data_IF_065655450168
#
_entry.id   IF_065655450168
#
_cell.length_a   1.000
_cell.length_b   1.000
_cell.length_c   1.000
_cell.angle_alpha   90.00
_cell.angle_beta   90.00
_cell.angle_gamma   90.00
#
_symmetry.space_group_name_H-M   'P 1'
#
loop_
_entity.id
_entity.type
_entity.pdbx_description
1 polymer ?
#
# COMPACT_ATOMS: atom_id res chain seq x y z
N UNK A 1 -28.31 -11.87 0.52
CA UNK A 1 -28.24 -11.84 -0.85
C UNK A 1 -26.91 -10.90 -1.05
N UNK A 2 -26.03 -11.63 -1.56
CA UNK A 2 -24.88 -10.65 -2.00
C UNK A 2 -25.45 -9.63 -3.40
N UNK A 3 -24.45 -8.69 -3.61
CA UNK A 3 -24.58 -7.67 -4.55
C UNK A 3 -23.62 -7.81 -5.85
N UNK A 4 -24.16 -8.28 -6.85
CA UNK A 4 -23.84 -8.40 -8.59
C UNK A 4 -22.70 -7.96 -8.27
N UNK A 5 -21.91 -8.59 -9.12
CA UNK A 5 -20.16 -8.12 -9.52
C UNK A 5 -19.21 -7.32 -8.55
N UNK A 6 -19.92 -7.30 -7.02
CA UNK A 6 -19.01 -7.00 -5.93
C UNK A 6 -17.59 -7.27 -6.15
N UNK A 7 -16.89 -5.88 -6.20
CA UNK A 7 -14.97 -6.48 -5.84
C UNK A 7 -14.34 -5.41 -5.11
N UNK A 8 -13.48 -5.64 -4.41
CA UNK A 8 -12.80 -4.64 -3.82
C UNK A 8 -12.59 -3.48 -5.12
N UNK A 9 -12.15 -2.75 -4.53
CA UNK A 9 -11.86 -1.26 -5.90
C UNK A 9 -10.39 -0.88 -5.66
N UNK A 10 -10.42 -0.04 -4.37
CA UNK A 10 -9.40 0.27 -4.26
C UNK A 10 -8.99 0.78 -2.49
N UNK A 11 -8.09 2.00 -2.30
CA UNK A 11 -7.60 2.36 -0.99
C UNK A 11 -7.80 3.64 -1.45
N UNK A 12 -7.89 5.21 -0.93
CA UNK A 12 -7.46 6.50 -1.06
C UNK A 12 -7.09 6.82 0.08
N UNK A 13 -5.91 7.74 0.15
CA UNK A 13 -5.40 8.69 0.94
C UNK A 13 -4.40 10.02 0.54
N UNK A 14 -4.45 10.98 1.44
CA UNK A 14 -4.01 12.11 0.55
C UNK A 14 -2.24 12.39 1.10
N UNK A 15 -1.33 12.44 0.29
CA UNK A 15 -0.09 12.79 0.32
C UNK A 15 0.33 14.03 -0.12
N UNK A 16 1.63 14.09 0.95
CA UNK A 16 2.20 15.54 0.80
C UNK A 16 2.72 15.93 -0.55
N UNK A 17 3.75 15.11 -1.63
CA UNK A 17 3.61 15.77 -2.76
C UNK A 17 3.42 13.77 -4.13
N UNK A 18 2.79 14.58 -4.93
CA UNK A 18 2.25 13.19 -5.19
C UNK A 18 3.46 12.66 -6.44
N UNK A 19 3.48 13.69 -7.09
CA UNK A 19 5.29 12.99 -7.94
C UNK A 19 6.23 12.57 -6.82
N UNK A 20 6.59 13.37 -5.77
CA UNK A 20 7.54 12.06 -5.15
C UNK A 20 7.02 10.29 -4.69
N UNK A 21 5.30 10.38 -4.26
CA UNK A 21 4.58 9.39 -4.24
C UNK A 21 4.39 8.31 -5.13
N UNK A 22 4.50 8.70 -6.65
CA UNK A 22 4.29 7.96 -7.54
C UNK A 22 5.76 7.25 -7.77
N UNK A 23 6.62 8.19 -7.84
CA UNK A 23 8.21 7.61 -8.33
C UNK A 23 8.39 6.45 -7.39
N UNK A 24 7.99 6.66 -5.71
CA UNK A 24 8.30 6.35 -4.52
C UNK A 24 7.84 4.62 -5.56
N UNK A 25 6.46 4.51 -5.50
CA UNK A 25 5.72 3.44 -5.79
C UNK A 25 5.95 2.88 -6.26
N UNK A 26 6.36 3.49 -7.79
CA UNK A 26 6.68 2.78 -9.16
C UNK A 26 8.27 2.26 -8.57
N UNK A 27 9.26 2.27 -7.73
CA UNK A 27 10.47 2.18 -7.40
C UNK A 27 10.35 0.91 -6.35
N UNK A 28 9.58 1.08 -5.45
CA UNK A 28 9.54 0.18 -4.55
C UNK A 28 8.40 -1.07 -5.11
N UNK A 29 7.42 -1.05 -5.61
CA UNK A 29 6.64 -1.90 -5.92
C UNK A 29 6.30 -2.36 -7.44
N UNK A 30 6.96 -1.30 -8.21
CA UNK A 30 6.85 -1.56 -9.83
C UNK A 30 5.07 -0.72 -10.34
N UNK A 31 4.05 -0.06 -9.42
CA UNK A 31 3.35 0.65 -9.77
C UNK A 31 2.86 1.57 -10.53
N UNK A 32 2.10 1.40 -11.14
CA UNK A 32 2.00 2.28 -12.39
C UNK A 32 1.01 3.06 -12.29
N UNK A 33 1.29 4.75 -12.84
CA UNK A 33 0.47 5.00 -12.95
C UNK A 33 -1.20 5.05 -13.94
N UNK A 34 -1.96 4.84 -13.92
CA UNK A 34 -3.42 4.54 -14.97
C UNK A 34 -4.01 5.62 -14.65
N UNK A 35 -4.19 6.85 -14.04
CA UNK A 35 -4.87 8.16 -14.02
C UNK A 35 -4.36 8.91 -13.80
N UNK A 36 -5.02 10.03 -13.94
CA UNK A 36 -4.19 11.73 -13.41
C UNK A 36 -5.48 12.49 -13.99
N UNK A 37 -5.73 12.99 -12.63
CA UNK A 37 -7.07 13.90 -12.86
C UNK A 37 -6.54 15.24 -12.29
N UNK A 38 -6.13 16.66 -12.93
CA UNK A 38 -5.19 18.09 -12.09
C UNK A 38 -6.43 18.47 -11.24
N UNK A 39 -5.98 19.38 -10.55
CA UNK A 39 -6.71 19.95 -9.64
C UNK A 39 -7.40 20.87 -10.03
N UNK A 40 -9.46 21.03 -9.99
CA UNK A 40 -9.88 21.84 -10.86
C UNK A 40 -11.04 22.64 -10.15
N UNK A 41 -11.32 23.84 -9.60
CA UNK A 41 -12.03 24.19 -8.15
C UNK A 41 -11.37 23.82 -6.91
N UNK A 42 -12.25 23.52 -6.47
CA UNK A 42 -12.21 22.93 -5.14
C UNK A 42 -11.50 21.34 -5.44
N UNK A 43 -12.17 20.62 -5.98
CA UNK A 43 -11.00 18.98 -6.42
C UNK A 43 -10.07 18.87 -6.58
N UNK A 44 -9.27 18.72 -5.05
CA UNK A 44 -7.80 18.42 -5.51
C UNK A 44 -7.44 17.61 -6.50
N UNK A 45 -6.27 17.54 -7.15
CA UNK A 45 -5.51 16.75 -7.35
C UNK A 45 -5.49 15.31 -7.22
N UNK A 46 -5.49 14.10 -8.53
CA UNK A 46 -5.86 12.83 -8.18
C UNK A 46 -4.80 11.70 -9.23
N UNK A 47 -4.43 10.91 -8.59
CA UNK A 47 -3.63 9.81 -9.11
C UNK A 47 -4.44 8.32 -8.65
N UNK A 48 -4.11 7.50 -9.75
CA UNK A 48 -4.47 5.92 -9.81
C UNK A 48 -3.18 5.45 -9.57
N UNK A 49 -2.75 4.58 -8.92
CA UNK A 49 -1.21 3.63 -9.23
C UNK A 49 -2.05 1.83 -9.14
N UNK A 50 -2.06 1.69 -9.62
CA UNK A 50 -1.90 0.11 -10.31
C UNK A 50 -0.97 -0.54 -9.48
N UNK A 51 -0.86 -2.12 -8.95
CA UNK A 51 0.36 -2.60 -8.49
C UNK A 51 0.09 -3.65 -9.37
N UNK A 52 -1.21 -4.16 -9.67
CA UNK A 52 -1.38 -5.40 -10.14
C UNK A 52 -2.79 -5.44 -10.82
N UNK A 53 -3.34 -6.20 -12.01
CA UNK A 53 -4.07 -5.77 -12.76
C UNK A 53 -5.58 -5.49 -11.81
N UNK A 54 -5.96 -4.58 -11.53
CA UNK A 54 -7.44 -4.03 -10.80
C UNK A 54 -7.33 -3.74 -9.60
N UNK A 55 -5.85 -3.98 -9.09
CA UNK A 55 -5.54 -3.26 -8.04
C UNK A 55 -4.66 -2.34 -7.53
N UNK A 56 -5.41 -1.12 -6.87
CA UNK A 56 -4.52 0.30 -6.89
C UNK A 56 -5.47 0.94 -5.51
N UNK A 57 -4.54 1.97 -5.56
CA UNK A 57 -4.50 3.17 -4.81
C UNK A 57 -4.60 4.09 -5.19
N UNK A 58 -5.66 5.14 -4.57
CA UNK A 58 -5.57 6.54 -5.31
C UNK A 58 -5.43 7.87 -4.19
N UNK A 59 -4.16 8.33 -4.77
CA UNK A 59 -3.47 9.37 -3.91
C UNK A 59 -4.17 10.55 -4.68
N UNK A 60 -4.72 11.35 -3.30
CA UNK A 60 -4.87 12.68 -3.30
C UNK A 60 -3.70 13.90 -2.75
N UNK A 61 -3.85 15.20 -3.85
CA UNK A 61 -2.53 15.52 -3.53
C UNK A 61 -3.12 17.16 -2.20
N UNK A 62 -1.72 17.50 -2.26
CA UNK A 62 -2.31 18.36 -0.95
C UNK A 62 -2.25 18.24 0.89
N UNK A 63 -1.87 16.76 1.06
CA UNK A 63 -1.83 16.89 2.43
C UNK A 63 -0.58 17.36 3.20
N UNK A 64 -0.89 17.91 4.57
CA UNK A 64 -0.24 18.64 5.13
C UNK A 64 0.60 18.32 6.25
N UNK A 65 -0.53 17.55 7.27
CA UNK A 65 -0.50 16.97 8.53
C UNK A 65 -0.66 15.30 8.57
N UNK A 66 -0.16 14.32 9.03
CA UNK A 66 -0.33 13.33 9.32
C UNK A 66 -1.72 13.49 10.42
N UNK A 67 -2.54 12.41 10.04
CA UNK A 67 -4.05 12.33 11.07
C UNK A 67 -2.94 11.83 12.31
N UNK A 68 -4.17 12.57 13.60
CA UNK A 68 -3.58 11.81 14.88
C UNK A 68 -3.79 10.39 15.07
N UNK A 69 -3.00 9.53 15.65
CA UNK A 69 -3.02 8.46 16.55
C UNK A 69 -3.50 8.51 17.79
N UNK A 70 -4.19 8.46 17.96
CA UNK A 70 -4.44 8.35 19.54
C UNK A 70 -4.15 6.61 20.35
N UNK A 71 -3.98 6.38 21.22
CA UNK A 71 -3.91 5.20 21.83
C UNK A 71 -5.49 4.52 21.43
N UNK A 72 -4.75 3.30 20.59
CA UNK A 72 -5.94 2.12 20.49
C UNK A 72 -7.26 2.97 19.47
N UNK A 73 -6.63 3.36 18.03
CA UNK A 73 -7.58 4.36 17.84
C UNK A 73 -8.41 3.33 16.65
N UNK A 74 -9.97 3.29 16.75
CA UNK A 74 -10.73 2.61 15.84
C UNK A 74 -10.70 3.35 14.13
N UNK A 75 -10.18 2.28 13.39
CA UNK A 75 -10.23 2.81 11.85
C UNK A 75 -9.37 1.75 11.36
N UNK A 76 -8.85 2.34 9.80
CA UNK A 76 -8.24 2.31 9.14
C UNK A 76 -6.68 2.35 9.79
N UNK A 77 -5.71 1.41 9.70
CA UNK A 77 -4.24 1.17 10.12
C UNK A 77 -3.01 1.01 8.71
N UNK A 78 -3.22 0.22 8.11
CA UNK A 78 -2.24 -0.06 6.95
C UNK A 78 -2.91 -0.71 5.82
N UNK A 79 -2.61 -0.78 4.36
CA UNK A 79 -3.22 -1.70 3.62
C UNK A 79 -1.69 -2.47 3.83
N UNK A 80 -2.44 -3.99 2.67
CA UNK A 80 -1.17 -5.25 2.69
C UNK A 80 -0.78 -5.02 1.32
N UNK A 81 0.25 -5.60 1.01
CA UNK A 81 0.69 -5.94 -0.52
C UNK A 81 1.30 -7.15 0.02
N UNK A 82 0.80 -8.15 -0.70
CA UNK A 82 1.31 -9.76 -1.01
C UNK A 82 2.31 -10.18 -2.14
N UNK A 83 3.32 -10.62 -1.95
CA UNK A 83 4.27 -10.71 -2.63
C UNK A 83 4.92 -12.25 -2.02
N UNK A 84 5.75 -12.52 -3.19
CA UNK A 84 6.33 -14.14 -2.95
C UNK A 84 7.12 -14.69 -2.53
N UNK A 85 8.47 -13.24 -2.52
CA UNK A 85 9.86 -13.65 -1.23
C UNK A 85 9.82 -12.43 -0.72
N UNK A 86 9.69 -12.43 0.68
CA UNK A 86 9.93 -11.05 1.65
C UNK A 86 11.22 -10.58 1.69
N UNK A 87 12.10 -11.55 1.56
CA UNK A 87 13.79 -11.21 1.60
C UNK A 87 13.77 -10.26 0.60
N UNK A 88 13.68 -11.41 -0.49
CA UNK A 88 13.56 -10.67 -2.11
C UNK A 88 13.90 -9.10 -1.76
N UNK A 89 11.76 -8.64 -1.32
CA UNK A 89 11.14 -7.67 -1.03
C UNK A 89 12.08 -6.71 -0.35
N UNK A 90 12.81 -7.25 0.72
CA UNK A 90 13.76 -6.00 1.69
C UNK A 90 14.68 -6.16 0.98
N UNK A 91 15.37 -6.56 0.34
CA UNK A 91 17.06 -6.84 -0.20
C UNK A 91 16.75 -5.64 -1.10
N UNK A 92 15.35 -5.72 -2.11
CA UNK A 92 15.48 -4.45 -3.26
C UNK A 92 15.14 -2.96 -2.73
N UNK A 93 14.27 -3.26 -1.80
CA UNK A 93 13.48 -1.46 -0.62
C UNK A 93 15.53 -1.62 -0.12
N UNK A 94 15.85 -1.93 0.56
CA UNK A 94 16.85 -1.33 1.43
C UNK A 94 18.14 -0.85 0.46
N UNK A 95 17.80 -1.23 -0.69
CA UNK A 95 18.67 -0.28 -2.10
C UNK A 95 18.27 0.99 -2.08
N UNK A 96 17.16 1.51 -1.62
CA UNK A 96 16.40 2.63 -1.75
C UNK A 96 16.04 3.36 -0.23
N UNK A 97 17.13 2.77 0.96
CA UNK A 97 17.10 3.27 2.26
C UNK A 97 15.89 3.22 2.66
N UNK A 98 14.96 2.03 2.50
CA UNK A 98 14.04 1.94 3.18
C UNK A 98 14.43 0.45 3.58
N UNK A 99 13.90 0.13 5.21
CA UNK A 99 14.23 -0.36 6.33
C UNK A 99 12.78 -0.96 7.55
N UNK A 100 12.52 -2.11 7.26
CA UNK A 100 11.38 -2.51 8.02
C UNK A 100 11.60 -2.09 9.62
N UNK A 101 10.23 -1.59 9.53
CA UNK A 101 10.14 -1.32 11.01
C UNK A 101 9.66 -2.73 12.00
N UNK A 102 9.12 -3.08 12.05
CA UNK A 102 9.38 -4.50 12.34
C UNK A 102 9.19 -5.76 11.45
N UNK A 103 9.46 -6.77 11.65
CA UNK A 103 9.15 -8.44 11.02
C UNK A 103 9.02 -9.47 11.94
N UNK A 104 8.21 -9.95 11.01
CA UNK A 104 7.49 -11.26 12.55
C UNK A 104 7.04 -12.19 11.30
N UNK A 105 6.49 -13.24 12.04
CA UNK A 105 6.02 -14.48 11.54
C UNK A 105 4.17 -14.17 12.05
N UNK A 106 3.29 -14.42 11.03
CA UNK A 106 1.43 -13.64 11.35
C UNK A 106 1.00 -14.87 12.10
N UNK A 107 -0.13 -15.03 12.72
CA UNK A 107 -0.77 -15.64 13.10
C UNK A 107 -1.28 -17.11 12.74
N UNK A 108 -1.30 -16.54 11.79
CA UNK A 108 -1.68 -17.74 9.95
C UNK A 108 -0.44 -18.26 9.49
N UNK A 109 0.75 -18.13 10.18
CA UNK A 109 1.74 -18.73 9.86
C UNK A 109 2.63 -17.75 8.61
N UNK A 110 1.87 -16.22 7.80
CA UNK A 110 2.60 -15.75 7.19
C UNK A 110 3.96 -14.80 7.14
N UNK A 111 4.29 -14.37 6.55
CA UNK A 111 5.80 -13.76 6.83
C UNK A 111 5.60 -12.70 6.94
N UNK A 112 5.70 -11.80 7.66
CA UNK A 112 5.35 -10.42 7.78
C UNK A 112 6.22 -9.08 7.76
N UNK A 113 6.78 -8.03 7.33
CA UNK A 113 7.39 -6.52 7.43
C UNK A 113 6.22 -5.28 7.13
N UNK A 114 6.73 -4.49 8.30
CA UNK A 114 5.69 -3.21 7.86
C UNK A 114 7.21 -2.05 7.70
N UNK A 115 6.55 -1.69 6.66
CA UNK A 115 7.53 -0.25 6.27
C UNK A 115 6.66 0.74 5.91
N UNK A 116 7.03 2.50 5.97
CA UNK A 116 6.70 3.35 5.99
C UNK A 116 7.06 3.94 4.28
N UNK A 117 6.00 4.58 3.57
CA UNK A 117 6.03 5.42 2.62
C UNK A 117 6.49 6.57 3.01
N UNK A 118 6.69 7.72 1.68
CA UNK A 118 7.51 8.72 2.17
C UNK A 118 6.95 9.79 3.25
N UNK A 119 5.33 9.61 3.37
CA UNK A 119 4.41 10.74 4.36
C UNK A 119 4.24 9.66 5.58
N UNK A 120 4.97 8.39 6.03
CA UNK A 120 4.52 7.74 6.92
C UNK A 120 3.51 6.61 7.02
N UNK A 121 2.86 6.70 6.14
CA UNK A 121 1.84 5.90 5.96
C UNK A 121 2.38 4.22 5.79
N UNK A 122 1.93 3.34 6.80
CA UNK A 122 2.32 2.40 7.22
C UNK A 122 1.65 1.28 6.00
N UNK A 123 2.92 -0.06 5.69
CA UNK A 123 2.23 -1.09 4.99
C UNK A 123 2.82 -2.02 5.00
N UNK A 124 1.45 -3.28 5.27
CA UNK A 124 1.90 -4.61 5.13
C UNK A 124 2.90 -5.01 4.31
N UNK A 125 3.71 -5.88 4.17
CA UNK A 125 4.60 -6.83 3.26
C UNK A 125 4.03 -8.37 3.82
N UNK A 126 3.04 -9.08 3.03
CA UNK A 126 2.74 -10.30 3.23
C UNK A 126 3.37 -11.22 2.56
N UNK A 127 4.31 -12.52 2.62
CA UNK A 127 4.58 -13.45 2.23
C UNK A 127 3.32 -14.90 2.88
N UNK A 128 2.35 -15.18 2.10
CA UNK A 128 1.60 -16.36 2.40
C UNK A 128 2.42 -17.75 1.86
N UNK A 129 2.96 -18.55 2.58
CA UNK A 129 3.62 -19.58 2.22
C UNK A 129 2.59 -20.85 2.21
N UNK A 130 2.62 -21.85 1.27
CA UNK A 130 1.33 -22.85 1.60
C UNK A 130 0.93 -23.65 2.43
N UNK A 131 1.76 -23.23 3.45
CA UNK A 131 1.34 -24.11 5.05
C UNK A 131 0.28 -23.36 5.33
N UNK A 132 0.24 -21.67 5.10
CA UNK A 132 -0.69 -20.65 6.00
C UNK A 132 -2.00 -20.66 6.08
N UNK A 133 -2.70 -20.75 6.78
CA UNK A 133 -4.32 -21.06 7.09
C UNK A 133 -5.05 -19.86 6.18
N UNK A 134 -4.59 -19.12 5.50
CA UNK A 134 -5.53 -18.09 4.51
C UNK A 134 -4.43 -18.33 3.78
N UNK A 135 -3.78 -19.03 3.38
CA UNK A 135 -3.24 -19.50 1.79
C UNK A 135 -4.13 -18.98 0.20
N UNK A 136 -4.24 -18.54 -0.09
CA UNK A 136 -4.82 -18.47 -1.61
C UNK A 136 -4.10 -18.38 -2.52
N UNK A 137 -4.45 -19.25 -3.90
CA UNK A 137 -3.22 -18.63 -4.89
C UNK A 137 -4.03 -17.66 -5.51
N UNK A 138 -2.93 -16.75 -5.67
CA UNK A 138 -3.37 -15.34 -6.10
C UNK A 138 -3.01 -15.45 -7.55
N UNK A 139 -3.93 -14.93 -8.24
CA UNK A 139 -3.47 -14.91 -9.93
C UNK A 139 -2.05 -14.06 -10.58
#
# INVERSE_FOLDING_TARGET
MAIAGLRFGHVAFKVADAERSVRWYAEAFGARKIYHAEAQGDRPELMFLEFSKGQCIELFTGGKNMLPSPPDPIGYIHFCVVLDNLEQALEHLANMNVKPERKFIGRAKQRIAFISDPDGNSIELMEIPPESEIYRPYP
#
